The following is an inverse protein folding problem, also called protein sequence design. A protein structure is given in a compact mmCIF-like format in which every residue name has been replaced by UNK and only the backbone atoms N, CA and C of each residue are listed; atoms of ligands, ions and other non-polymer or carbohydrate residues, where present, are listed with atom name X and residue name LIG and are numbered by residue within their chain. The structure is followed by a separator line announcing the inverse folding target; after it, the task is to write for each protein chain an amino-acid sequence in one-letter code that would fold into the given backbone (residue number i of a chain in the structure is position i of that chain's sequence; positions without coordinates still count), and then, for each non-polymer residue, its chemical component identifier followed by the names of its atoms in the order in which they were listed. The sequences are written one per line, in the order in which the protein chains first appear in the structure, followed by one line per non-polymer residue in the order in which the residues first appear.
data_IF_271817263004
#
_entry.id   IF_271817263004
#
_cell.length_a   1.000
_cell.length_b   1.000
_cell.length_c   1.000
_cell.angle_alpha   90.00
_cell.angle_beta   90.00
_cell.angle_gamma   90.00
#
_symmetry.space_group_name_H-M   'P 1'
#
loop_
_entity.id
_entity.type
_entity.pdbx_description
1 polymer ?
#
# COMPACT_ATOMS: atom_id res chain seq x y z
N UNK A 1 -33.10 43.93 67.71
CA UNK A 1 -33.87 42.63 67.92
C UNK A 1 -33.33 41.80 67.01
N UNK A 2 -32.22 41.12 67.39
CA UNK A 2 -32.51 39.87 68.19
C UNK A 2 -32.92 38.85 67.76
N UNK A 3 -32.42 37.78 66.86
CA UNK A 3 -32.23 36.60 67.59
C UNK A 3 -31.76 35.51 66.64
N UNK A 4 -31.01 34.94 67.16
CA UNK A 4 -29.88 33.69 66.61
C UNK A 4 -30.73 32.45 67.13
N UNK A 5 -30.70 31.50 66.76
CA UNK A 5 -30.22 30.17 67.12
C UNK A 5 -30.16 29.33 65.78
N UNK A 6 -28.76 28.84 65.72
CA UNK A 6 -28.33 27.48 66.26
C UNK A 6 -29.24 25.92 65.47
N UNK A 7 -28.47 24.67 65.27
CA UNK A 7 -27.37 23.94 65.39
C UNK A 7 -27.98 22.90 64.93
N UNK A 8 -27.54 22.24 63.76
CA UNK A 8 -27.37 20.36 64.11
C UNK A 8 -26.53 19.91 63.24
N UNK A 9 -25.06 19.76 63.44
CA UNK A 9 -24.26 18.98 62.84
C UNK A 9 -25.17 17.15 62.96
N UNK A 10 -24.78 16.59 61.56
CA UNK A 10 -24.79 15.01 61.43
C UNK A 10 -23.90 14.74 61.17
N UNK A 11 -22.92 13.38 61.94
CA UNK A 11 -21.82 13.19 61.73
C UNK A 11 -21.90 12.05 60.89
N UNK A 12 -21.90 12.28 59.58
CA UNK A 12 -21.61 11.13 58.32
C UNK A 12 -20.58 10.21 57.98
N UNK A 13 -20.35 8.90 58.91
CA UNK A 13 -19.38 7.98 59.10
C UNK A 13 -18.96 7.80 57.43
N UNK A 14 -18.19 8.30 57.14
CA UNK A 14 -17.10 7.80 55.65
C UNK A 14 -16.78 6.62 55.83
N UNK A 15 -17.41 5.64 54.95
CA UNK A 15 -16.79 4.37 54.62
C UNK A 15 -16.19 4.61 53.54
N UNK A 16 -14.92 3.54 53.91
CA UNK A 16 -13.87 3.62 53.05
C UNK A 16 -14.12 2.30 51.53
N UNK A 17 -15.14 2.59 50.92
CA UNK A 17 -15.73 1.86 49.88
C UNK A 17 -14.23 1.85 49.14
N UNK A 18 -13.64 0.88 48.99
CA UNK A 18 -12.65 0.60 48.28
C UNK A 18 -13.36 0.09 46.37
N UNK A 19 -12.90 0.90 45.59
CA UNK A 19 -13.43 1.42 44.68
C UNK A 19 -12.82 0.15 44.17
N UNK A 20 -12.57 -1.13 43.60
CA UNK A 20 -12.04 -1.89 42.54
C UNK A 20 -12.06 -0.86 41.43
N UNK A 21 -11.21 -0.61 40.57
CA UNK A 21 -11.62 -0.54 39.20
C UNK A 21 -11.21 -1.63 39.05
N UNK A 22 -12.16 -1.97 38.26
CA UNK A 22 -12.93 -2.78 37.48
C UNK A 22 -12.63 -2.40 35.92
N UNK A 23 -11.07 -2.95 35.91
CA UNK A 23 -10.69 -2.75 33.99
C UNK A 23 -11.51 -2.97 33.21
N UNK A 24 -12.26 -2.40 32.97
CA UNK A 24 -13.32 -2.69 31.63
C UNK A 24 -12.30 -2.46 30.36
N UNK A 25 -11.66 -3.54 29.98
CA UNK A 25 -11.14 -3.57 28.74
C UNK A 25 -12.70 -3.59 27.78
N UNK A 26 -13.00 -2.48 27.51
CA UNK A 26 -13.78 -2.94 26.54
C UNK A 26 -13.37 -3.25 25.34
N UNK A 27 -14.26 -4.46 25.07
CA UNK A 27 -13.39 -5.17 23.88
C UNK A 27 -13.54 -3.81 23.03
N UNK A 28 -11.98 -4.00 22.37
CA UNK A 28 -11.86 -2.98 20.78
C UNK A 28 -12.58 -4.33 19.82
N UNK A 29 -13.73 -3.19 19.47
CA UNK A 29 -14.39 -4.12 18.28
C UNK A 29 -13.49 -3.90 16.75
N UNK A 30 -13.25 -5.31 16.72
CA UNK A 30 -12.64 -5.26 15.44
C UNK A 30 -12.62 -4.09 14.02
N UNK A 31 -11.82 -4.19 13.73
CA UNK A 31 -12.67 -2.96 12.48
C UNK A 31 -13.80 -3.55 11.43
N UNK A 32 -14.44 -3.34 11.02
CA UNK A 32 -15.17 -3.48 9.72
C UNK A 32 -14.73 -4.59 8.97
N UNK A 33 -15.54 -5.37 8.96
CA UNK A 33 -15.44 -7.00 8.52
C UNK A 33 -15.37 -6.67 6.69
N UNK A 34 -16.32 -5.78 6.26
CA UNK A 34 -16.89 -5.66 4.71
C UNK A 34 -15.79 -5.09 3.96
N UNK A 35 -14.88 -5.02 4.05
CA UNK A 35 -13.65 -3.89 3.54
C UNK A 35 -13.65 -4.06 2.22
N UNK A 36 -13.54 -3.93 1.23
CA UNK A 36 -13.64 -4.25 0.07
C UNK A 36 -11.77 -3.91 -0.76
N UNK A 37 -11.58 -3.01 -0.49
CA UNK A 37 -10.19 -3.42 -0.60
C UNK A 37 -9.15 -2.52 0.65
N UNK A 38 -8.24 -3.47 1.09
CA UNK A 38 -6.97 -2.81 1.95
C UNK A 38 -5.73 -2.79 1.65
N UNK A 39 -5.30 -1.54 1.64
CA UNK A 39 -3.17 -2.08 1.11
C UNK A 39 -2.92 -1.01 2.38
N UNK A 40 -2.60 -2.03 3.25
CA UNK A 40 -1.13 -2.04 4.18
C UNK A 40 0.08 -1.23 4.67
N UNK A 41 0.62 -1.71 3.21
CA UNK A 41 1.96 -1.23 2.63
C UNK A 41 2.85 -1.50 3.49
N UNK A 42 2.54 -2.88 3.92
CA UNK A 42 3.69 -4.05 5.00
C UNK A 42 4.43 -4.64 4.28
N UNK A 43 4.28 -4.48 2.72
CA UNK A 43 5.45 -5.53 2.18
C UNK A 43 7.27 -5.07 2.25
N UNK A 44 7.80 -3.75 2.39
CA UNK A 44 8.67 -3.17 2.95
C UNK A 44 9.70 -3.08 1.41
N UNK A 45 9.17 -4.15 0.41
CA UNK A 45 10.16 -4.28 -0.77
C UNK A 45 9.26 -4.94 -1.83
N UNK A 46 10.50 -4.17 -3.18
CA UNK A 46 9.39 -4.68 -4.21
C UNK A 46 8.75 -3.47 -4.67
N UNK A 47 7.55 -3.78 -5.83
CA UNK A 47 7.02 -2.76 -6.43
C UNK A 47 5.43 -2.96 -5.87
N UNK A 48 5.22 -4.22 -5.60
CA UNK A 48 3.43 -4.64 -5.50
C UNK A 48 3.09 -4.35 -3.79
N UNK A 49 1.86 -3.45 -4.14
CA UNK A 49 0.95 -3.29 -2.98
C UNK A 49 -0.04 -4.08 -3.04
N UNK A 50 0.20 -4.89 -1.92
CA UNK A 50 -1.09 -5.85 -1.80
C UNK A 50 -2.35 -5.58 -1.30
N UNK A 51 -3.51 -6.12 -1.78
CA UNK A 51 -4.60 -5.83 -0.99
C UNK A 51 -5.13 -7.27 -0.31
N UNK A 52 -4.66 -6.47 1.17
CA UNK A 52 -5.46 -7.78 2.21
C UNK A 52 -6.60 -7.90 2.42
N UNK A 53 -7.57 -7.10 1.33
CA UNK A 53 -8.97 -7.59 1.27
C UNK A 53 -9.82 -9.09 1.56
N UNK A 54 -8.55 -9.73 0.58
CA UNK A 54 -9.01 -11.36 0.04
C UNK A 54 -9.47 -10.74 -1.67
N UNK A 55 -9.63 -9.61 -2.16
CA UNK A 55 -10.22 -9.26 -3.41
C UNK A 55 -8.94 -9.25 -4.44
N UNK A 56 -8.02 -9.25 -4.28
CA UNK A 56 -6.61 -9.51 -4.89
C UNK A 56 -6.52 -7.82 -5.65
N UNK A 57 -7.02 -6.98 -5.16
CA UNK A 57 -7.02 -5.34 -5.85
C UNK A 57 -5.53 -4.34 -5.82
N UNK A 58 -4.69 -5.66 -5.98
CA UNK A 58 -3.16 -5.24 -5.66
C UNK A 58 -3.15 -3.95 -6.80
N UNK A 59 -2.04 -3.30 -5.97
CA UNK A 59 -1.32 -1.43 -6.47
C UNK A 59 -0.03 -2.44 -7.24
N UNK A 60 0.55 -1.76 -8.23
CA UNK A 60 2.08 -1.45 -8.48
C UNK A 60 2.73 -0.25 -8.45
N UNK A 61 3.20 0.49 -7.93
CA UNK A 61 4.39 1.64 -7.78
C UNK A 61 5.55 1.65 -9.04
N UNK A 62 4.69 2.83 -9.29
CA UNK A 62 5.68 3.18 -10.14
C UNK A 62 6.37 4.78 -9.79
N UNK A 63 7.60 5.07 -11.33
CA UNK A 63 8.44 6.00 -10.51
C UNK A 63 9.36 5.54 -9.77
N UNK A 64 8.98 4.64 -8.78
CA UNK A 64 10.23 4.19 -7.78
C UNK A 64 9.98 4.77 -6.21
N UNK A 65 8.69 5.14 -5.66
CA UNK A 65 8.45 5.64 -4.11
C UNK A 65 9.55 4.86 -3.11
N UNK A 66 9.40 5.39 -2.54
CA UNK A 66 10.24 4.66 -1.01
C UNK A 66 9.53 3.76 0.28
N UNK A 67 9.75 2.35 0.66
CA UNK A 67 9.54 1.98 1.39
C UNK A 67 10.04 2.58 3.05
N UNK A 68 8.52 3.24 3.96
CA UNK A 68 9.50 3.75 4.70
C UNK A 68 8.66 3.11 6.79
N UNK A 69 9.10 3.91 7.49
CA UNK A 69 8.34 3.58 8.59
C UNK A 69 6.60 3.82 8.18
N UNK A 70 6.25 3.15 8.70
CA UNK A 70 4.30 3.75 8.51
C UNK A 70 3.95 4.17 10.22
N UNK A 71 2.38 4.41 9.93
CA UNK A 71 1.84 4.16 11.04
C UNK A 71 1.39 2.95 12.13
N UNK A 72 1.28 2.33 10.71
CA UNK A 72 1.36 0.83 11.47
C UNK A 72 2.56 -0.24 10.12
N UNK A 73 3.43 -1.03 10.83
CA UNK A 73 4.52 -1.47 9.90
C UNK A 73 5.42 -0.09 9.08
N UNK A 74 4.72 -0.78 7.74
CA UNK A 74 5.47 0.05 6.97
C UNK A 74 4.95 0.73 6.07
N UNK A 75 4.76 1.87 5.31
CA UNK A 75 4.69 2.80 4.66
C UNK A 75 5.22 3.54 3.12
N UNK A 76 4.23 3.97 2.06
CA UNK A 76 4.87 4.09 1.26
C UNK A 76 5.25 5.83 1.08
N UNK A 77 6.48 6.07 0.64
CA UNK A 77 6.71 7.54 0.77
C UNK A 77 6.89 8.25 -1.02
N UNK A 78 6.24 9.41 -1.16
CA UNK A 78 6.48 9.89 -2.43
C UNK A 78 6.91 11.23 -2.63
N UNK A 79 7.68 11.03 -3.76
CA UNK A 79 8.66 12.45 -4.12
C UNK A 79 8.04 13.54 -3.96
N UNK A 80 6.53 13.72 -4.28
CA UNK A 80 5.54 14.84 -4.76
C UNK A 80 5.70 15.13 -6.31
N UNK A 81 6.80 14.86 -6.81
CA UNK A 81 6.80 15.33 -8.60
C UNK A 81 6.11 13.90 -9.42
N UNK A 82 6.40 12.93 -9.60
CA UNK A 82 5.68 11.94 -10.20
C UNK A 82 5.27 10.44 -9.65
N UNK A 83 5.85 9.91 -8.62
CA UNK A 83 5.50 8.73 -8.45
C UNK A 83 4.07 8.24 -7.68
N UNK A 84 3.60 7.50 -8.07
CA UNK A 84 2.31 7.08 -7.80
C UNK A 84 2.01 5.23 -7.20
N UNK A 85 0.90 5.09 -6.73
CA UNK A 85 1.05 3.21 -6.71
C UNK A 85 -0.69 3.64 -7.99
N UNK A 86 -0.26 2.57 -8.93
CA UNK A 86 -1.56 2.08 -9.80
C UNK A 86 -1.96 0.80 -9.97
N UNK A 87 -3.80 1.29 -9.43
CA UNK A 87 -4.48 -0.04 -8.96
C UNK A 87 -4.98 -0.22 -10.07
N UNK A 88 -4.87 -1.57 -11.04
CA UNK A 88 -5.55 -1.64 -12.33
C UNK A 88 -6.56 -1.39 -12.43
N UNK A 89 -7.73 -1.13 -13.36
CA UNK A 89 -9.03 -1.18 -13.66
C UNK A 89 -9.58 -2.72 -13.36
N UNK A 90 -10.46 -2.54 -12.55
CA UNK A 90 -11.10 -3.75 -11.93
C UNK A 90 -12.45 -3.81 -11.20
N UNK A 91 -13.24 -2.79 -11.80
CA UNK A 91 -14.52 -2.40 -11.24
C UNK A 91 -14.79 -2.03 -9.57
N UNK A 92 -13.71 -1.93 -9.34
CA UNK A 92 -13.88 -1.62 -7.36
C UNK A 92 -15.04 -0.44 -7.04
N UNK A 93 -15.14 -0.01 -8.04
CA UNK A 93 -15.55 1.42 -7.22
C UNK A 93 -17.29 1.72 -8.67
N UNK A 94 -17.11 0.60 -9.66
CA UNK A 94 -18.42 0.15 -10.04
C UNK A 94 -20.00 0.49 -9.78
N UNK A 95 -20.60 1.48 -10.31
CA UNK A 95 -22.21 1.36 -9.49
C UNK A 95 -22.79 1.41 -8.61
N UNK A 96 -21.57 1.93 -7.27
CA UNK A 96 -21.19 2.35 -6.05
C UNK A 96 -22.61 3.55 -5.54
N UNK A 97 -23.49 3.28 -4.66
CA UNK A 97 -24.62 4.58 -4.46
C UNK A 97 -24.22 4.98 -3.18
N UNK A 98 -23.53 4.06 -2.17
CA UNK A 98 -22.82 5.00 -1.41
C UNK A 98 -21.24 4.23 -1.21
N UNK A 99 -20.42 5.01 -0.64
CA UNK A 99 -18.89 4.31 -0.36
C UNK A 99 -18.50 5.21 0.93
N UNK A 100 -17.24 5.03 1.43
CA UNK A 100 -16.30 5.15 1.84
C UNK A 100 -14.97 4.81 1.68
N UNK A 101 -13.78 5.77 1.79
CA UNK A 101 -12.28 5.64 1.82
C UNK A 101 -11.88 5.96 3.14
N UNK A 102 -11.12 5.41 3.71
CA UNK A 102 -10.40 5.61 4.87
C UNK A 102 -8.47 5.57 4.39
N UNK A 103 -8.14 6.75 4.85
CA UNK A 103 -6.52 6.69 4.30
C UNK A 103 -5.54 6.97 5.75
N UNK A 104 -4.57 6.89 5.94
CA UNK A 104 -3.35 7.48 6.60
C UNK A 104 -2.57 7.91 5.85
N UNK A 105 -2.35 9.37 6.13
CA UNK A 105 -1.17 10.28 5.35
C UNK A 105 -0.15 10.91 6.52
N UNK A 106 1.05 11.25 5.65
CA UNK A 106 1.72 11.91 6.43
C UNK A 106 2.65 12.83 5.62
N UNK A 107 2.18 14.43 5.36
CA UNK A 107 2.69 15.30 4.55
C UNK A 107 4.41 15.90 5.08
N UNK A 108 5.08 16.03 3.82
CA UNK A 108 6.35 16.53 3.99
C UNK A 108 5.90 17.95 4.15
N UNK A 109 6.62 18.58 4.60
CA UNK A 109 6.43 20.44 4.94
C UNK A 109 6.91 21.15 3.39
N UNK A 110 6.97 20.34 2.26
CA UNK A 110 7.13 21.04 1.26
C UNK A 110 5.70 22.04 1.03
N UNK A 111 6.48 23.40 1.09
CA UNK A 111 5.31 24.25 0.61
C UNK A 111 4.46 24.07 -0.95
N UNK A 112 3.77 23.65 -1.46
CA UNK A 112 3.10 23.69 -2.39
C UNK A 112 1.88 24.65 -2.63
N UNK A 113 1.96 25.46 -3.77
CA UNK A 113 0.92 25.74 -3.72
C UNK A 113 -0.23 25.57 -5.06
N UNK A 114 -0.09 24.31 -4.82
CA UNK A 114 -1.27 23.28 -5.86
C UNK A 114 -1.97 22.11 -5.05
N UNK A 115 -3.55 21.61 -5.29
CA UNK A 115 -3.75 20.49 -4.52
C UNK A 115 -2.59 19.21 -5.21
N UNK A 116 -2.79 18.63 -4.06
CA UNK A 116 -2.24 17.08 -4.24
C UNK A 116 -2.37 15.93 -3.82
N UNK A 117 -2.56 14.87 -4.41
CA UNK A 117 -4.26 14.09 -4.61
C UNK A 117 -3.16 12.93 -3.69
N UNK A 118 -4.22 12.03 -2.72
CA UNK A 118 -3.33 11.13 -1.71
C UNK A 118 -3.96 10.19 -2.35
N UNK A 119 -5.38 9.55 -3.03
CA UNK A 119 -5.81 8.89 -3.44
C UNK A 119 -7.06 9.06 -4.58
N UNK A 120 -7.17 8.56 -5.58
CA UNK A 120 -8.41 8.91 -6.70
C UNK A 120 -8.54 7.83 -7.46
N UNK A 121 -9.47 7.99 -8.07
CA UNK A 121 -10.33 7.28 -9.27
C UNK A 121 -10.46 8.51 -10.32
N UNK A 122 -10.08 8.08 -11.94
CA UNK A 122 -10.67 9.17 -12.70
C UNK A 122 -11.80 9.11 -13.31
N UNK A 123 -12.95 9.37 -13.60
CA UNK A 123 -14.26 9.55 -14.63
C UNK A 123 -13.84 8.98 -16.17
N UNK A 124 -14.69 8.82 -16.66
CA UNK A 124 -14.76 8.72 -17.91
C UNK A 124 -14.97 10.32 -18.99
N UNK A 125 -14.88 11.15 -17.74
CA UNK A 125 -14.58 12.70 -19.53
C UNK A 125 -13.34 13.02 -18.43
N UNK A 126 -12.11 12.03 -18.20
CA UNK A 126 -10.96 12.65 -17.77
C UNK A 126 -10.90 13.56 -16.34
N UNK A 127 -11.98 13.52 -15.71
CA UNK A 127 -11.65 14.04 -14.25
C UNK A 127 -11.77 13.14 -13.13
N UNK A 128 -11.80 13.96 -11.71
CA UNK A 128 -11.85 12.93 -10.51
C UNK A 128 -13.00 12.32 -10.22
N UNK A 129 -13.69 11.08 -10.21
CA UNK A 129 -14.59 10.32 -10.22
C UNK A 129 -14.67 10.39 -8.40
N UNK A 130 -13.68 10.24 -7.76
CA UNK A 130 -13.54 11.09 -6.87
C UNK A 130 -12.14 10.89 -6.36
N UNK A 131 -12.18 11.65 -5.09
CA UNK A 131 -10.36 11.95 -4.96
C UNK A 131 -10.82 12.54 -3.11
N UNK A 132 -9.27 11.77 -2.47
CA UNK A 132 -8.80 12.66 -1.48
C UNK A 132 -7.78 13.57 -1.76
N UNK A 133 -7.51 14.43 -1.34
CA UNK A 133 -6.23 15.33 -1.60
C UNK A 133 -6.24 16.85 -0.58
N UNK A 134 -5.17 17.33 -0.81
CA UNK A 134 -4.85 18.60 0.31
C UNK A 134 -4.41 19.96 -0.45
N UNK A 135 -5.24 20.60 -0.30
CA UNK A 135 -4.84 21.99 -0.91
C UNK A 135 -4.32 22.95 0.35
N UNK A 136 -3.31 23.98 -0.36
CA UNK A 136 -2.67 24.78 0.50
C UNK A 136 -2.83 26.29 0.16
N UNK A 137 -3.70 26.61 -0.32
CA UNK A 137 -4.22 28.03 -0.90
C UNK A 137 -4.81 28.92 0.07
N UNK A 138 -5.39 28.21 1.71
CA UNK A 138 -5.91 29.36 2.20
C UNK A 138 -4.85 29.99 3.68
N UNK A 139 -5.12 28.48 4.38
CA UNK A 139 -4.32 28.43 5.80
C UNK A 139 -4.02 27.18 6.32
N UNK A 140 -2.88 26.19 5.10
CA UNK A 140 -2.09 25.53 5.79
C UNK A 140 -2.79 24.01 5.39
N UNK A 141 -2.98 23.53 3.98
CA UNK A 141 -3.23 22.50 3.65
C UNK A 141 -4.57 22.29 4.44
N UNK A 142 -6.05 22.22 3.82
CA UNK A 142 -7.04 22.09 3.62
C UNK A 142 -7.11 20.14 3.26
N UNK A 143 -7.43 19.70 4.17
CA UNK A 143 -7.40 17.79 3.23
C UNK A 143 -8.95 18.11 2.69
N UNK A 144 -9.10 17.25 1.68
CA UNK A 144 -10.82 17.35 0.94
C UNK A 144 -10.57 15.92 0.60
N UNK A 145 -12.11 15.87 0.42
CA UNK A 145 -12.99 14.72 -0.18
C UNK A 145 -14.12 15.31 -1.37
N UNK A 146 -13.59 14.57 -3.18
CA UNK A 146 -14.45 14.92 -3.41
C UNK A 146 -15.07 13.96 -4.28
N UNK A 147 -16.68 14.25 -4.67
CA UNK A 147 -16.72 13.34 -5.75
C UNK A 147 -17.49 14.03 -6.74
N UNK A 148 -17.84 13.10 -7.75
CA UNK A 148 -18.87 13.49 -9.29
C UNK A 148 -19.45 12.80 -9.33
N UNK A 149 -20.96 13.14 -9.53
CA UNK A 149 -22.24 11.99 -9.70
C UNK A 149 -22.21 11.97 -11.73
N UNK A 150 -22.89 11.06 -11.56
CA UNK A 150 -23.64 10.62 -13.23
C UNK A 150 -24.05 12.09 -13.96
N UNK A 151 -24.43 12.68 -13.05
CA UNK A 151 -24.99 14.30 -13.86
C UNK A 151 -23.95 14.88 -14.55
N UNK A 152 -22.44 14.86 -14.03
CA UNK A 152 -21.33 15.67 -14.36
C UNK A 152 -21.43 16.87 -13.35
N UNK A 153 -21.88 16.76 -11.99
CA UNK A 153 -21.58 17.55 -10.92
C UNK A 153 -21.05 17.12 -10.31
N UNK A 154 -19.77 17.56 -9.20
CA UNK A 154 -19.21 17.62 -8.70
C UNK A 154 -19.18 18.53 -7.33
N UNK A 155 -19.08 17.60 -6.20
CA UNK A 155 -19.05 18.05 -4.60
C UNK A 155 -17.38 18.15 -4.14
N UNK A 156 -17.80 19.01 -3.37
CA UNK A 156 -16.03 18.49 -2.21
C UNK A 156 -16.53 19.17 -0.63
N UNK A 157 -16.37 17.96 -0.06
CA UNK A 157 -15.75 18.45 1.49
C UNK A 157 -14.22 18.57 1.65
N UNK A 158 -14.27 19.80 2.53
CA UNK A 158 -12.67 20.32 3.32
C UNK A 158 -12.92 20.58 4.24
N UNK A 159 -11.84 20.15 4.85
CA UNK A 159 -12.07 20.35 6.53
C UNK A 159 -11.59 21.65 7.04
N UNK A 160 -12.34 21.64 8.17
CA UNK A 160 -11.89 23.10 8.91
C UNK A 160 -11.13 23.39 9.52
N UNK A 161 -10.26 22.16 9.80
CA UNK A 161 -8.92 22.60 10.60
C UNK A 161 -7.90 22.41 9.76
N UNK A 162 -7.16 22.93 9.82
CA UNK A 162 -5.17 22.91 8.98
C UNK A 162 -4.53 21.59 9.07
N UNK A 163 -4.21 20.71 8.39
CA UNK A 163 -3.26 19.54 8.43
C UNK A 163 -1.82 19.95 9.16
N UNK A 164 -1.61 19.20 10.73
CA UNK A 164 -0.48 19.16 10.92
C UNK A 164 0.64 18.50 10.06
N UNK A 165 1.58 19.23 9.71
CA UNK A 165 2.43 19.24 8.54
C UNK A 165 3.51 18.00 9.42
N UNK A 166 4.01 17.31 8.79
CA UNK A 166 5.20 15.97 9.16
C UNK A 166 4.30 15.09 10.31
N UNK A 167 2.69 15.00 10.76
CA UNK A 167 1.98 14.27 11.29
C UNK A 167 1.63 13.16 10.84
N UNK A 168 1.42 12.39 10.94
CA UNK A 168 0.17 11.25 10.56
C UNK A 168 -1.47 11.66 10.95
N UNK A 169 -1.63 11.84 9.79
CA UNK A 169 -3.47 12.22 9.94
C UNK A 169 -4.36 10.90 9.14
N UNK A 170 -5.16 10.79 9.56
CA UNK A 170 -6.10 9.74 9.17
C UNK A 170 -7.63 10.70 8.87
N UNK A 171 -7.75 10.42 7.46
CA UNK A 171 -8.86 10.86 6.83
C UNK A 171 -9.75 9.58 6.28
N UNK A 172 -10.74 10.04 6.78
CA UNK A 172 -12.16 9.17 6.03
C UNK A 172 -13.08 10.30 4.94
N UNK A 173 -13.25 10.31 4.05
CA UNK A 173 -14.11 10.77 2.87
C UNK A 173 -15.43 9.65 3.24
N UNK A 174 -16.45 10.23 2.92
CA UNK A 174 -17.79 9.24 2.98
C UNK A 174 -19.04 9.98 2.33
N UNK A 175 -19.15 9.33 1.11
CA UNK A 175 -20.32 9.14 0.43
C UNK A 175 -21.50 8.51 0.78
N UNK A 176 -22.78 9.14 1.00
CA UNK A 176 -23.97 8.39 1.63
C UNK A 176 -25.13 8.32 0.46
N UNK A 177 -24.58 8.57 -0.84
CA UNK A 177 -25.54 8.78 -1.94
C UNK A 177 -26.72 10.50 -1.62
N UNK A 178 -26.28 10.52 -0.61
CA UNK A 178 -27.40 12.23 -0.53
C UNK A 178 -26.26 13.36 -0.20
N UNK A 179 -25.33 13.02 0.31
CA UNK A 179 -24.08 14.22 0.99
C UNK A 179 -22.94 13.27 1.39
N UNK A 180 -22.16 14.35 1.54
CA UNK A 180 -20.56 14.18 1.18
C UNK A 180 -20.40 14.21 3.27
N UNK A 181 -19.44 13.67 3.72
CA UNK A 181 -18.84 13.97 4.88
C UNK A 181 -17.37 13.75 4.89
N UNK A 182 -16.67 14.66 6.00
CA UNK A 182 -15.21 14.81 5.82
C UNK A 182 -14.45 14.43 7.43
N UNK A 183 -14.09 13.53 7.85
CA UNK A 183 -13.93 13.22 9.17
C UNK A 183 -11.78 13.44 8.79
N UNK A 184 -11.22 13.95 9.78
CA UNK A 184 -9.95 14.23 10.01
C UNK A 184 -9.67 13.51 11.60
N UNK A 185 -8.71 12.89 11.83
CA UNK A 185 -8.24 12.14 12.91
C UNK A 185 -9.58 11.81 13.93
N UNK A 186 -10.70 10.83 13.04
CA UNK A 186 -12.12 10.52 14.08
C UNK A 186 -12.69 11.70 14.49
N UNK A 187 -12.30 13.07 13.93
CA UNK A 187 -13.40 14.13 14.23
C UNK A 187 -14.42 14.69 12.95
N UNK A 188 -15.38 14.43 12.84
CA UNK A 188 -16.20 15.08 11.56
C UNK A 188 -15.92 16.82 11.61
N UNK A 189 -15.43 16.91 9.80
CA UNK A 189 -14.66 18.38 9.77
C UNK A 189 -16.21 18.70 8.72
N UNK A 190 -16.52 17.69 8.17
CA UNK A 190 -17.93 18.35 7.21
C UNK A 190 -19.02 17.30 7.00
N UNK A 191 -20.05 18.30 7.12
CA UNK A 191 -21.73 17.56 6.64
C UNK A 191 -21.92 18.24 5.14
N UNK A 192 -21.68 18.03 4.07
CA UNK A 192 -22.28 18.80 2.98
C UNK A 192 -23.78 19.04 2.60
N UNK A 193 -24.36 20.50 2.49
CA UNK A 193 -25.46 20.12 1.64
C UNK A 193 -26.02 18.64 1.04
N UNK A 194 -27.63 18.89 0.54
CA UNK A 194 -27.79 17.54 -0.44
C UNK A 194 -26.86 17.84 -1.36
N UNK A 195 -26.07 16.70 -2.02
CA UNK A 195 -25.69 16.07 -3.43
C UNK A 195 -26.04 14.98 -3.60
N UNK A 196 -27.12 14.38 -4.34
CA UNK A 196 -27.68 13.31 -4.73
C UNK A 196 -27.43 12.78 -5.70
N UNK A 197 -27.39 11.13 -5.95
CA UNK A 197 -26.91 10.58 -6.89
C UNK A 197 -25.82 9.29 -6.86
N UNK A 198 -26.33 8.39 -8.26
CA UNK A 198 -25.36 7.24 -7.94
C UNK A 198 -23.76 8.70 -8.58
N UNK A 199 -22.61 7.58 -7.71
CA UNK A 199 -21.28 8.15 -8.20
C UNK A 199 -20.67 7.92 -9.68
N UNK A 200 -20.06 9.14 -9.92
CA UNK A 200 -19.68 8.99 -11.62
C UNK A 200 -18.33 7.99 -11.25
N UNK A 201 -18.62 6.67 -11.80
CA UNK A 201 -17.21 6.05 -11.40
C UNK A 201 -16.62 5.59 -13.22
N UNK A 202 -15.43 5.05 -13.38
CA UNK A 202 -15.01 4.72 -14.99
C UNK A 202 -14.48 3.62 -15.11
N UNK A 203 -14.27 3.05 -16.21
CA UNK A 203 -13.20 1.80 -16.33
C UNK A 203 -11.65 2.50 -16.47
N UNK A 204 -11.60 2.89 -15.41
CA UNK A 204 -9.99 3.86 -14.91
C UNK A 204 -9.24 3.53 -13.64
N UNK A 205 -7.63 3.33 -14.02
CA UNK A 205 -7.02 2.72 -13.08
C UNK A 205 -7.29 3.73 -11.49
N UNK A 206 -7.65 3.20 -10.47
CA UNK A 206 -7.38 3.47 -9.35
C UNK A 206 -6.22 4.52 -9.01
N UNK A 207 -5.28 5.59 -8.52
CA UNK A 207 -4.20 5.71 -8.58
C UNK A 207 -4.11 6.19 -6.84
N UNK A 208 -2.73 6.36 -6.16
CA UNK A 208 -2.84 6.49 -4.83
C UNK A 208 -1.60 7.71 -5.34
N UNK A 209 -0.83 8.84 -4.79
CA UNK A 209 -0.45 9.59 -5.13
C UNK A 209 -0.46 10.36 -6.32
N UNK A 210 -1.76 10.65 -6.62
CA UNK A 210 -2.38 11.09 -8.05
C UNK A 210 -3.48 11.61 -8.08
N UNK A 211 -3.57 13.44 -8.62
CA UNK A 211 -4.74 14.28 -8.91
C UNK A 211 -5.17 14.09 -10.51
N UNK A 212 -6.16 13.54 -10.70
CA UNK A 212 -6.51 13.35 -12.06
C UNK A 212 -6.91 15.08 -12.27
N UNK A 213 -7.73 15.56 -11.67
CA UNK A 213 -8.06 16.91 -12.05
C UNK A 213 -7.00 17.34 -12.75
N UNK A 214 -5.79 18.07 -11.99
CA UNK A 214 -4.59 18.63 -11.94
C UNK A 214 -3.72 17.87 -13.14
N UNK A 215 -3.48 16.81 -13.10
CA UNK A 215 -2.69 15.94 -14.10
C UNK A 215 -1.76 15.21 -13.29
N UNK A 216 -0.03 15.07 -13.77
CA UNK A 216 0.80 14.25 -12.64
C UNK A 216 0.92 15.36 -11.42
N UNK A 217 -0.04 14.93 -10.15
CA UNK A 217 0.00 16.00 -9.05
C UNK A 217 0.51 15.47 -8.17
N UNK A 218 1.28 14.50 -8.05
CA UNK A 218 2.32 13.44 -6.90
C UNK A 218 2.25 14.32 -5.24
N UNK A 219 1.71 13.18 -4.64
CA UNK A 219 1.29 14.18 -3.23
C UNK A 219 2.89 13.72 -2.15
N UNK A 220 3.82 15.00 -1.90
CA UNK A 220 4.95 14.64 -1.36
C UNK A 220 5.01 14.32 0.04
N UNK A 221 4.83 12.95 0.51
CA UNK A 221 4.61 12.25 1.59
C UNK A 221 4.57 11.01 2.07
N UNK A 222 4.15 10.32 2.84
CA UNK A 222 3.52 8.90 3.49
C UNK A 222 2.28 8.40 2.95
N UNK A 223 1.83 7.58 2.54
CA UNK A 223 0.45 6.77 2.65
C UNK A 223 0.70 5.56 3.16
N UNK A 224 -0.66 5.44 3.59
CA UNK A 224 -0.15 3.72 4.81
C UNK A 224 -1.84 3.45 4.88
N UNK A 225 -2.43 2.08 5.31
CA UNK A 225 -3.46 1.89 5.67
C UNK A 225 -4.49 2.04 4.51
N UNK A 226 -4.61 2.24 3.70
CA UNK A 226 -5.15 2.46 2.77
C UNK A 226 -6.74 1.11 2.34
N UNK A 227 -7.95 1.89 2.99
CA UNK A 227 -9.29 1.13 2.88
C UNK A 227 -10.53 1.27 1.94
N UNK A 228 -11.03 1.00 1.15
CA UNK A 228 -12.82 1.63 0.45
C UNK A 228 -13.18 0.35 0.87
N UNK A 229 -14.58 0.99 1.04
CA UNK A 229 -15.68 0.40 1.48
C UNK A 229 -16.87 1.05 0.51
N UNK A 230 -18.22 0.07 0.15
CA UNK A 230 -19.12 -0.18 -0.70
C UNK A 230 -20.64 0.64 0.16
N UNK A 231 -20.10 1.32 1.63
CA UNK A 231 -20.93 1.75 2.15
C UNK A 231 -20.59 3.24 2.55
N UNK A 232 -21.76 3.95 3.16
CA UNK A 232 -21.39 4.84 4.10
C UNK A 232 -21.17 3.88 5.89
N UNK A 233 -19.90 4.58 5.67
CA UNK A 233 -18.93 4.12 7.54
C UNK A 233 -20.01 5.15 8.81
N UNK A 234 -20.56 4.76 9.59
CA UNK A 234 -20.57 5.36 10.86
C UNK A 234 -19.61 5.72 11.02
N UNK A 235 -20.22 7.19 12.48
CA UNK A 235 -19.28 7.63 13.02
C UNK A 235 -18.18 6.60 14.19
N UNK A 236 -18.97 5.48 14.67
CA UNK A 236 -18.48 4.90 15.28
C UNK A 236 -17.54 3.53 14.75
N UNK A 237 -17.60 3.07 13.60
CA UNK A 237 -16.43 2.72 12.39
C UNK A 237 -15.45 3.78 12.08
N UNK A 238 -15.69 4.90 11.74
CA UNK A 238 -14.47 5.98 11.64
C UNK A 238 -13.44 6.39 13.00
N UNK A 239 -14.06 6.31 14.32
CA UNK A 239 -13.60 6.26 14.99
C UNK A 239 -12.55 5.16 15.64
N UNK A 240 -13.32 3.85 15.25
CA UNK A 240 -12.41 2.36 15.26
C UNK A 240 -11.19 2.45 13.93
N UNK A 241 -11.32 2.95 12.89
CA UNK A 241 -10.46 3.08 12.38
C UNK A 241 -9.12 3.79 13.02
N UNK A 242 -9.20 5.13 13.57
CA UNK A 242 -8.87 6.37 14.19
C UNK A 242 -8.00 5.50 15.02
N UNK A 243 -8.71 4.56 15.79
CA UNK A 243 -8.11 4.08 16.97
C UNK A 243 -7.72 2.74 17.08
N UNK A 244 -7.20 2.03 15.51
CA UNK A 244 -6.57 0.61 15.69
C UNK A 244 -5.65 0.78 15.80
N UNK A 245 -5.74 -0.71 16.98
CA UNK A 245 -4.08 -0.48 17.79
C UNK A 245 -2.91 -0.92 16.81
N UNK A 246 -2.12 0.33 16.21
CA UNK A 246 -0.41 0.02 15.54
C UNK A 246 -0.68 -1.25 16.45
N UNK A 247 0.31 -2.31 15.59
CA UNK A 247 0.34 -3.83 15.78
C UNK A 247 1.42 -3.75 15.69
N UNK A 248 2.15 -3.28 16.84
CA UNK A 248 3.77 -3.83 17.19
C UNK A 248 3.41 -5.55 17.22
N UNK A 249 3.84 -6.38 15.95
CA UNK A 249 4.19 -7.82 15.25
C UNK A 249 4.06 -8.32 16.80
N UNK A 250 2.34 -9.16 16.71
CA UNK A 250 2.21 -9.90 17.79
C UNK A 250 2.87 -10.67 17.06
N UNK A 251 4.00 -10.98 17.68
CA UNK A 251 5.50 -12.37 17.81
C UNK A 251 4.40 -13.64 18.08
N UNK A 252 4.30 -14.28 17.93
CA UNK A 252 3.79 -15.89 18.80
C UNK A 252 4.25 -15.63 19.96
N UNK A 253 3.52 -15.83 21.31
CA UNK A 253 4.57 -16.20 22.41
C UNK A 253 5.52 -17.22 22.41
N UNK A 254 6.95 -16.55 22.88
CA UNK A 254 7.93 -17.83 22.70
C UNK A 254 6.81 -19.17 23.33
N UNK A 255 7.41 -20.26 22.48
CA UNK A 255 7.26 -21.92 23.01
C UNK A 255 7.50 -21.60 24.01
N UNK A 256 6.21 -22.45 24.96
CA UNK A 256 6.61 -22.48 26.45
C UNK A 256 8.00 -22.99 26.94
N UNK A 257 9.07 -22.83 27.79
CA UNK A 257 9.87 -24.06 28.39
C UNK A 257 9.12 -25.43 27.92
N UNK A 258 10.14 -26.01 27.27
CA UNK A 258 10.17 -27.50 27.30
C UNK A 258 10.33 -28.23 28.65
N UNK A 259 9.23 -28.55 29.00
CA UNK A 259 9.08 -29.77 30.50
C UNK A 259 10.77 -30.47 30.48
N UNK A 260 11.67 -30.24 31.47
CA UNK A 260 13.05 -30.70 31.87
C UNK A 260 12.92 -32.36 31.71
N UNK A 261 13.65 -32.92 30.82
CA UNK A 261 13.60 -34.46 30.29
C UNK A 261 13.88 -35.26 31.77
N UNK A 262 12.97 -35.95 31.83
CA UNK A 262 12.82 -37.23 32.99
C UNK A 262 14.16 -37.89 32.21
N UNK A 263 14.40 -38.31 34.20
CA UNK A 263 15.54 -39.41 33.60
C UNK A 263 14.76 -40.68 33.19
N UNK A 264 15.75 -41.26 32.21
CA UNK A 264 15.09 -42.05 31.53
C UNK A 264 15.88 -43.26 32.04
N UNK A 265 15.66 -44.47 32.50
CA UNK A 265 17.02 -45.84 33.02
C UNK A 265 17.36 -45.89 31.62
N UNK A 266 18.72 -46.50 31.58
CA UNK A 266 19.16 -46.61 30.59
C UNK A 266 18.89 -48.35 30.25
N UNK A 267 18.79 -48.69 28.30
CA UNK A 267 18.46 -49.54 28.64
C UNK A 267 19.31 -50.45 27.73
N UNK A 268 19.63 -51.84 27.80
CA UNK A 268 20.49 -52.69 27.59
C UNK A 268 20.81 -52.63 25.95
N UNK A 269 22.41 -52.92 25.49
CA UNK A 269 22.79 -53.38 24.21
C UNK A 269 22.11 -54.38 23.22
N UNK A 270 21.33 -53.75 21.71
CA UNK A 270 21.01 -54.36 20.67
C UNK A 270 22.01 -54.36 19.80
N UNK A 271 22.33 -55.55 19.62
CA UNK A 271 22.82 -56.06 18.41
C UNK A 271 23.10 -55.30 17.09
N UNK A 272 24.23 -55.66 16.49
CA UNK A 272 25.15 -54.63 15.22
C UNK A 272 24.52 -54.60 14.19
N UNK A 273 24.11 -53.28 13.39
CA UNK A 273 23.74 -53.69 11.99
C UNK A 273 24.44 -53.69 10.92
N UNK A 274 23.95 -54.59 9.83
CA UNK A 274 24.49 -54.91 8.57
C UNK A 274 24.64 -53.08 8.04
N UNK A 275 25.72 -53.46 6.84
CA UNK A 275 26.27 -52.24 6.03
C UNK A 275 25.43 -51.75 5.45
N UNK A 276 25.34 -50.60 5.27
CA UNK A 276 24.53 -49.35 4.42
C UNK A 276 25.30 -49.51 2.84
N UNK A 277 24.31 -49.44 1.95
CA UNK A 277 25.08 -49.43 0.32
C UNK A 277 25.70 -48.01 0.35
N UNK A 278 26.54 -47.98 -0.45
CA UNK A 278 27.53 -46.79 -0.90
C UNK A 278 26.20 -45.66 -2.07
N UNK A 279 26.31 -44.60 -1.10
CA UNK A 279 26.44 -43.27 -2.44
C UNK A 279 26.42 -43.28 -4.10
N UNK A 280 25.45 -43.51 -5.28
CA UNK A 280 26.15 -43.32 -6.53
C UNK A 280 25.98 -41.79 -6.71
N UNK A 281 26.99 -41.11 -7.05
CA UNK A 281 27.06 -39.85 -7.57
C UNK A 281 26.41 -39.30 -8.97
N UNK A 282 24.98 -38.63 -8.48
CA UNK A 282 24.60 -37.75 -9.75
C UNK A 282 25.09 -37.06 -10.51
N UNK A 283 24.55 -37.28 -12.06
CA UNK A 283 24.99 -36.79 -12.40
C UNK A 283 25.31 -35.41 -13.13
N UNK A 284 26.44 -34.95 -13.27
CA UNK A 284 26.42 -33.31 -13.17
C UNK A 284 25.60 -32.71 -14.56
N UNK A 285 24.83 -31.73 -14.31
CA UNK A 285 24.23 -31.22 -15.46
C UNK A 285 24.56 -30.77 -16.28
N UNK A 286 24.26 -31.13 -18.11
CA UNK A 286 24.91 -30.64 -19.49
C UNK A 286 24.74 -29.22 -19.23
N UNK A 287 25.71 -28.45 -19.75
CA UNK A 287 26.14 -27.10 -19.89
C UNK A 287 25.12 -25.99 -20.19
N UNK A 288 24.06 -25.48 -20.25
CA UNK A 288 23.28 -24.61 -20.70
C UNK A 288 23.67 -24.10 -22.36
N UNK A 289 22.78 -24.53 -23.08
CA UNK A 289 23.63 -23.16 -24.13
C UNK A 289 23.64 -21.76 -23.85
N UNK A 290 24.82 -21.59 -24.07
CA UNK A 290 24.90 -20.39 -23.93
C UNK A 290 24.17 -19.08 -25.20
N UNK A 291 23.61 -17.93 -24.29
CA UNK A 291 22.87 -17.17 -25.60
C UNK A 291 23.53 -15.94 -25.93
N UNK A 292 23.33 -16.05 -27.19
CA UNK A 292 24.66 -15.30 -28.39
C UNK A 292 23.66 -14.34 -28.89
N UNK A 293 23.61 -12.48 -28.45
CA UNK A 293 23.29 -11.58 -28.69
C UNK A 293 24.21 -10.80 -29.71
N UNK A 294 23.55 -10.46 -31.13
CA UNK A 294 24.61 -9.89 -31.92
C UNK A 294 24.67 -8.64 -32.06
N UNK A 295 23.42 -7.62 -31.94
CA UNK A 295 23.11 -6.48 -31.73
C UNK A 295 22.64 -5.84 -30.59
N UNK A 296 23.16 -4.36 -30.43
CA UNK A 296 22.66 -3.76 -29.48
C UNK A 296 21.08 -3.77 -29.47
N UNK A 297 20.48 -3.43 -28.87
CA UNK A 297 18.95 -3.59 -28.06
C UNK A 297 18.42 -2.42 -27.17
N UNK A 298 17.11 -2.15 -27.70
CA UNK A 298 16.80 -1.32 -25.84
C UNK A 298 14.91 -1.04 -26.62
N UNK A 299 14.50 0.47 -26.19
CA UNK A 299 12.32 -0.02 -25.85
C UNK A 299 12.71 0.07 -27.47
N UNK A 300 12.13 -0.23 -28.32
CA UNK A 300 11.34 -0.19 -29.45
C UNK A 300 12.15 -1.43 -30.62
N UNK A 301 12.89 -2.31 -29.83
CA UNK A 301 13.58 -2.94 -30.75
C UNK A 301 12.65 -4.43 -30.83
N UNK A 302 12.53 -5.00 -31.79
CA UNK A 302 11.63 -6.35 -32.12
C UNK A 302 12.73 -7.34 -32.69
N UNK A 303 12.18 -8.37 -32.68
CA UNK A 303 12.49 -9.94 -33.45
C UNK A 303 12.58 -11.29 -32.14
N UNK A 304 13.29 -12.56 -32.97
CA UNK A 304 13.45 -13.75 -32.19
C UNK A 304 14.30 -13.29 -30.97
N UNK A 305 15.45 -12.24 -31.55
CA UNK A 305 16.58 -12.09 -30.26
C UNK A 305 16.04 -11.65 -29.36
N UNK A 306 14.94 -10.78 -28.94
CA UNK A 306 14.42 -10.11 -28.10
C UNK A 306 13.68 -10.79 -27.54
N UNK A 307 12.92 -12.74 -28.32
CA UNK A 307 11.98 -13.19 -27.16
C UNK A 307 13.11 -14.16 -26.79
N UNK A 308 14.50 -14.65 -27.33
CA UNK A 308 15.45 -15.10 -26.65
C UNK A 308 15.87 -14.41 -25.56
N UNK A 309 16.22 -12.83 -25.68
CA UNK A 309 16.78 -12.40 -24.39
C UNK A 309 15.48 -12.37 -23.40
N UNK A 310 14.32 -12.45 -23.54
CA UNK A 310 13.55 -12.44 -22.37
C UNK A 310 13.19 -14.13 -21.73
N UNK A 311 13.70 -14.76 -22.30
CA UNK A 311 12.99 -16.57 -22.14
C UNK A 311 14.48 -16.13 -20.72
N UNK A 312 15.85 -15.89 -21.34
CA UNK A 312 16.86 -15.73 -20.35
C UNK A 312 16.89 -14.99 -19.29
N UNK A 313 16.17 -13.72 -19.80
CA UNK A 313 16.13 -12.99 -17.82
C UNK A 313 14.63 -13.82 -17.06
N UNK A 314 14.30 -14.26 -17.45
CA UNK A 314 13.10 -15.18 -16.78
C UNK A 314 13.91 -16.41 -16.22
N UNK A 315 14.35 -17.15 -17.10
CA UNK A 315 14.45 -18.69 -16.35
C UNK A 315 15.53 -18.32 -15.62
N UNK A 316 16.79 -16.33 -15.06
CA UNK A 316 17.62 -16.49 -14.06
C UNK A 316 17.02 -15.61 -13.20
N UNK A 317 15.79 -15.40 -12.66
CA UNK A 317 15.07 -14.91 -11.96
C UNK A 317 15.08 -13.01 -12.11
N UNK A 318 15.51 -12.80 -13.33
CA UNK A 318 15.43 -10.95 -14.07
C UNK A 318 13.48 -10.69 -14.48
N UNK A 319 12.80 -11.09 -13.66
CA UNK A 319 11.40 -11.20 -14.17
C UNK A 319 10.98 -10.45 -15.09
N UNK A 320 10.24 -10.57 -16.35
CA UNK A 320 10.02 -9.36 -16.98
C UNK A 320 8.66 -9.31 -16.30
N UNK A 321 7.51 -10.02 -16.70
CA UNK A 321 6.26 -10.00 -16.01
C UNK A 321 6.10 -11.24 -15.11
N UNK A 322 5.31 -10.96 -14.20
CA UNK A 322 4.87 -12.28 -13.90
C UNK A 322 3.53 -13.12 -14.04
N UNK A 323 2.64 -12.42 -15.27
CA UNK A 323 1.84 -12.81 -16.06
C UNK A 323 1.55 -12.52 -17.30
N UNK A 324 0.61 -12.83 -18.33
CA UNK A 324 0.38 -12.03 -19.33
C UNK A 324 2.15 -11.75 -20.27
N UNK A 325 1.70 -10.64 -21.07
CA UNK A 325 2.89 -10.29 -22.14
C UNK A 325 4.21 -10.12 -21.08
N UNK A 326 4.91 -11.31 -21.61
CA UNK A 326 6.26 -10.97 -21.34
C UNK A 326 6.95 -12.02 -19.85
N UNK A 327 5.47 -12.40 -19.13
CA UNK A 327 6.01 -13.79 -18.60
C UNK A 327 6.53 -14.48 -18.77
N UNK A 328 7.28 -16.13 -18.03
CA UNK A 328 7.60 -17.29 -18.61
C UNK A 328 6.60 -17.94 -19.21
N UNK A 329 7.15 -18.15 -20.34
CA UNK A 329 6.29 -19.05 -21.36
C UNK A 329 5.14 -17.95 -21.96
N UNK A 330 4.78 -16.84 -21.84
CA UNK A 330 4.60 -15.73 -22.40
C UNK A 330 5.78 -14.35 -23.10
N UNK A 331 6.59 -14.65 -23.36
CA UNK A 331 7.50 -13.57 -23.64
C UNK A 331 7.52 -13.10 -25.07
N UNK A 332 7.36 -11.99 -25.47
CA UNK A 332 7.05 -11.19 -26.58
C UNK A 332 8.44 -11.15 -27.39
N UNK A 333 8.08 -11.35 -28.72
CA UNK A 333 9.38 -10.14 -29.48
C UNK A 333 9.17 -9.07 -29.23
N UNK A 334 9.05 -8.11 -28.73
CA UNK A 334 8.69 -6.58 -28.77
C UNK A 334 10.06 -6.22 -26.96
N UNK A 335 10.68 -5.31 -27.11
CA UNK A 335 11.62 -4.71 -26.34
C UNK A 335 10.68 -3.47 -26.20
N UNK A 336 10.01 -3.76 -24.86
CA UNK A 336 9.33 -2.39 -24.22
C UNK A 336 10.05 -2.20 -22.26
N UNK A 337 9.06 -1.52 -22.07
CA UNK A 337 9.66 -0.89 -20.67
C UNK A 337 9.66 -1.70 -19.58
N UNK A 338 8.82 -2.48 -19.86
CA UNK A 338 9.29 -4.41 -18.56
C UNK A 338 10.83 -4.58 -18.76
N UNK A 339 10.67 -4.67 -20.58
CA UNK A 339 12.13 -5.49 -20.65
C UNK A 339 12.86 -4.80 -20.74
N UNK A 340 13.36 -3.03 -20.58
CA UNK A 340 14.04 -2.52 -20.10
C UNK A 340 14.51 -2.50 -18.80
N UNK A 341 12.92 -2.21 -17.58
CA UNK A 341 13.24 -2.60 -16.11
C UNK A 341 14.12 -4.10 -16.02
N UNK A 342 14.09 -5.20 -16.41
CA UNK A 342 14.31 -6.00 -16.08
C UNK A 342 16.06 -6.66 -16.91
N UNK A 343 16.49 -5.45 -17.76
CA UNK A 343 17.80 -5.00 -17.86
C UNK A 343 18.36 -4.33 -16.64
N UNK A 344 18.04 -3.23 -16.42
CA UNK A 344 18.16 -2.44 -15.26
C UNK A 344 18.93 -3.27 -14.10
N UNK A 345 17.59 -4.09 -13.97
CA UNK A 345 18.15 -5.00 -12.71
C UNK A 345 19.58 -6.13 -13.15
N UNK A 346 19.66 -6.64 -14.04
CA UNK A 346 20.62 -6.98 -14.45
C UNK A 346 22.00 -6.91 -14.48
N UNK A 347 22.06 -5.48 -15.03
CA UNK A 347 22.77 -4.38 -15.22
C UNK A 347 23.40 -4.31 -13.86
N UNK A 348 22.27 -4.12 -12.89
CA UNK A 348 22.77 -3.31 -11.47
C UNK A 348 23.16 -4.49 -10.78
N UNK A 349 22.49 -5.90 -10.55
CA UNK A 349 23.26 -6.94 -10.07
C UNK A 349 24.90 -7.42 -10.61
N UNK A 350 24.47 -7.10 -11.81
CA UNK A 350 25.91 -7.80 -12.18
C UNK A 350 26.80 -6.86 -12.07
N UNK A 351 26.76 -5.64 -11.78
CA UNK A 351 28.09 -4.30 -11.31
C UNK A 351 28.12 -3.50 -13.18
N UNK A 352 27.49 -3.90 -13.72
CA UNK A 352 27.35 -3.69 -15.00
C UNK A 352 27.63 -1.51 -14.96
N UNK A 353 26.19 -1.58 -14.64
CA UNK A 353 25.46 -0.20 -14.44
C UNK A 353 24.48 -0.01 -13.89
N UNK A 354 24.06 0.78 -12.62
CA UNK A 354 23.20 0.79 -11.67
C UNK A 354 22.05 1.82 -11.99
N UNK A 355 22.99 3.36 -12.84
CA UNK A 355 22.27 4.42 -12.66
C UNK A 355 22.47 4.96 -14.39
N UNK A 356 21.65 6.68 -14.44
CA UNK A 356 22.24 7.08 -15.66
C UNK A 356 21.03 7.05 -16.67
N UNK A 357 21.40 7.10 -18.16
CA UNK A 357 20.39 6.90 -18.91
C UNK A 357 20.98 5.89 -20.32
N UNK A 358 20.08 5.32 -21.01
CA UNK A 358 20.23 4.60 -22.22
C UNK A 358 21.39 5.01 -22.93
N UNK A 359 21.51 6.50 -23.36
CA UNK A 359 21.99 6.96 -24.26
C UNK A 359 23.17 7.34 -23.80
N UNK A 360 23.53 7.67 -22.24
CA UNK A 360 25.23 8.19 -21.72
C UNK A 360 25.47 6.93 -20.78
N UNK A 361 24.90 5.91 -20.77
CA UNK A 361 25.34 4.85 -19.24
C UNK A 361 25.18 4.02 -19.89
N UNK A 362 24.41 3.44 -20.53
CA UNK A 362 23.51 2.08 -21.70
C UNK A 362 23.01 1.10 -20.79
N UNK A 363 22.31 2.48 -19.24
CA UNK A 363 21.50 1.77 -18.61
C UNK A 363 19.83 1.19 -19.32
N UNK A 364 19.63 0.70 -19.23
CA UNK A 364 18.33 -0.46 -19.31
C UNK A 364 18.74 -0.71 -21.20
N UNK A 365 19.60 -0.83 -21.84
CA UNK A 365 19.83 -1.31 -23.12
C UNK A 365 20.63 -2.38 -23.00
N UNK A 366 20.97 -3.24 -24.31
CA UNK A 366 22.01 -4.59 -24.39
C UNK A 366 23.49 -3.71 -25.01
N UNK A 367 23.85 -3.15 -24.22
CA UNK A 367 25.19 -2.43 -25.06
C UNK A 367 26.45 -3.83 -25.26
N UNK A 368 27.34 -3.66 -25.45
CA UNK A 368 28.70 -3.87 -25.84
C UNK A 368 28.67 -4.80 -24.56
N UNK A 369 28.68 -4.72 -23.87
CA UNK A 369 29.18 -5.25 -21.91
C UNK A 369 27.94 -6.13 -21.41
N UNK A 370 27.09 -5.17 -22.24
CA UNK A 370 25.72 -6.35 -20.98
C UNK A 370 25.90 -7.57 -22.21
N UNK A 371 25.79 -7.68 -23.78
CA UNK A 371 26.02 -8.52 -24.13
C UNK A 371 26.72 -9.70 -24.46
N UNK A 372 28.29 -9.16 -23.89
CA UNK A 372 29.27 -9.72 -23.42
C UNK A 372 29.12 -10.67 -22.15
N UNK A 373 28.41 -10.38 -20.76
CA UNK A 373 27.74 -10.70 -20.08
C UNK A 373 27.09 -11.96 -19.90
N UNK A 374 25.93 -11.58 -21.05
CA UNK A 374 25.10 -12.69 -21.49
C UNK A 374 25.89 -13.93 -22.18
N UNK A 375 26.73 -13.64 -22.56
CA UNK A 375 27.15 -14.75 -23.07
C UNK A 375 28.13 -15.50 -22.90
N UNK A 376 28.56 -14.96 -21.30
CA UNK A 376 28.98 -15.85 -20.62
C UNK A 376 28.45 -16.29 -19.20
N UNK A 377 26.98 -16.15 -19.10
CA UNK A 377 26.28 -16.94 -17.97
C UNK A 377 25.10 -17.82 -18.96
#
# INVERSE_FOLDING_TARGET
MKHHVESAYVYGIAVAGMVLASSFYGAHAAPPTDVVAHWKFDEGTGTVVADSSGNKYNGTTEFGPEWVDGVMGKAMKFNGTDQYVTVPDNNLTEAVYAFSVSVWFKPTEASTTQARGVIGIMNDLDRSAFNIGIDQLYDGNDVYFRVSNIGNIAEKASADQALGNTKWNHVVGIYNGEKLFLYQNGVLQKNNPPFTGTSKNSAKPLRMSYDYSKGLSSFPGAIDEVRIYHRALSPAEVAELYNEPVAAAVLPPPPAPEPAPALVPEPVPAPVPEPAPIPVPSPTPPPSPKLLLLRSMGIGSQGDDVLSLQKFLNARGFIISISGAGSPGNETTYFGGRTEGAIKKLQCDKKIVCAGSPSTTGWGRIGPKTRALIAEM
#
